data_IF_569738588564
#
_entry.id   IF_569738588564
#
_cell.length_a   1.000
_cell.length_b   1.000
_cell.length_c   1.000
_cell.angle_alpha   90.00
_cell.angle_beta   90.00
_cell.angle_gamma   90.00
#
_symmetry.space_group_name_H-M   'P 1'
#
loop_
_entity.id
_entity.type
_entity.pdbx_description
1 polymer ?
#
# COMPACT_ATOMS: atom_id res chain seq x y z
N UNK A 1 -36.56 -27.22 -25.31
CA UNK A 1 -36.68 -25.94 -25.10
C UNK A 1 -37.57 -25.75 -24.05
N UNK A 2 -37.44 -24.52 -23.63
CA UNK A 2 -38.26 -23.88 -22.09
C UNK A 2 -37.55 -24.30 -20.83
N UNK A 3 -36.64 -23.65 -19.91
CA UNK A 3 -36.31 -22.99 -18.81
C UNK A 3 -36.65 -23.38 -17.45
N UNK A 4 -35.51 -23.84 -16.93
CA UNK A 4 -35.53 -23.99 -15.52
C UNK A 4 -34.95 -22.83 -14.77
N UNK A 5 -35.92 -22.22 -13.84
CA UNK A 5 -35.65 -21.36 -12.95
C UNK A 5 -36.41 -21.29 -11.67
N UNK A 6 -35.21 -22.24 -10.76
CA UNK A 6 -35.47 -22.19 -9.22
C UNK A 6 -34.35 -22.39 -8.62
N UNK A 7 -33.71 -21.70 -8.21
CA UNK A 7 -32.92 -21.43 -7.03
C UNK A 7 -33.49 -21.58 -5.57
N UNK A 8 -33.88 -22.10 -5.30
CA UNK A 8 -33.77 -22.49 -3.31
C UNK A 8 -32.58 -22.66 -3.18
N UNK A 9 -31.59 -21.29 -2.56
CA UNK A 9 -30.45 -21.90 -1.74
C UNK A 9 -30.61 -20.76 -0.51
N UNK A 10 -31.64 -20.96 0.05
CA UNK A 10 -31.11 -20.47 1.85
C UNK A 10 -29.53 -21.03 2.10
N UNK A 11 -29.08 -19.57 2.44
CA UNK A 11 -28.13 -19.94 2.48
C UNK A 11 -27.47 -19.58 4.14
N UNK A 12 -27.84 -21.04 4.67
CA UNK A 12 -28.12 -21.37 6.14
C UNK A 12 -26.53 -21.24 6.86
N UNK A 13 -25.94 -20.35 7.17
CA UNK A 13 -24.75 -20.79 7.27
C UNK A 13 -24.58 -21.27 9.03
N UNK A 14 -24.41 -22.43 8.92
CA UNK A 14 -23.76 -23.15 10.28
C UNK A 14 -22.26 -23.33 10.66
N UNK A 15 -22.16 -22.37 11.12
CA UNK A 15 -20.76 -21.97 11.83
C UNK A 15 -20.38 -23.42 13.03
N UNK A 16 -20.17 -24.70 12.30
CA UNK A 16 -19.78 -25.58 13.23
C UNK A 16 -18.73 -25.32 14.03
N UNK A 17 -18.92 -25.70 15.20
CA UNK A 17 -17.73 -25.50 16.11
C UNK A 17 -16.50 -26.49 15.73
N UNK A 18 -15.18 -25.88 15.66
CA UNK A 18 -13.83 -26.27 16.40
C UNK A 18 -12.95 -25.49 15.71
N UNK A 19 -12.06 -24.66 16.69
CA UNK A 19 -10.95 -24.53 16.67
C UNK A 19 -10.31 -24.71 17.73
N UNK A 20 -9.52 -25.43 18.03
CA UNK A 20 -8.48 -26.01 19.15
C UNK A 20 -7.39 -24.87 19.02
N UNK A 21 -7.22 -24.48 20.60
CA UNK A 21 -6.15 -23.61 21.16
C UNK A 21 -5.17 -23.26 20.30
N UNK A 22 -5.87 -22.14 19.45
CA UNK A 22 -4.34 -21.48 18.49
C UNK A 22 -3.86 -20.57 19.84
N UNK A 23 -2.60 -20.26 19.92
CA UNK A 23 -1.82 -19.84 20.80
C UNK A 23 -2.54 -17.74 20.79
N UNK A 24 -3.28 -17.68 22.01
CA UNK A 24 -4.22 -16.08 21.86
C UNK A 24 -3.37 -15.08 21.84
N UNK A 25 -2.84 -14.51 20.48
CA UNK A 25 -1.97 -13.92 19.85
C UNK A 25 -3.32 -12.88 19.80
N UNK A 26 -2.65 -11.50 20.59
CA UNK A 26 -3.49 -10.52 21.31
C UNK A 26 -2.85 -9.35 20.14
N UNK A 27 -3.44 -9.27 18.96
CA UNK A 27 -3.15 -8.02 18.50
C UNK A 27 -3.94 -6.79 19.15
N UNK A 28 -3.52 -6.01 19.52
CA UNK A 28 -4.01 -4.92 20.16
C UNK A 28 -4.17 -3.45 19.01
N UNK A 29 -3.01 -3.45 18.19
CA UNK A 29 -2.49 -2.32 17.83
C UNK A 29 -1.70 -2.64 15.86
N UNK A 30 -2.54 -2.40 14.86
CA UNK A 30 -2.12 -2.68 13.74
C UNK A 30 -1.98 -1.34 13.09
N UNK A 31 -0.77 -1.41 12.23
CA UNK A 31 -0.21 -0.03 11.54
C UNK A 31 -0.49 -0.63 9.74
N UNK A 32 -1.05 0.54 9.27
CA UNK A 32 -1.85 0.26 8.34
C UNK A 32 -0.59 1.22 7.38
N UNK A 33 0.39 1.01 6.91
CA UNK A 33 0.85 1.68 5.88
C UNK A 33 0.48 2.38 4.87
N UNK A 34 0.44 2.91 4.44
CA UNK A 34 -0.04 3.68 2.88
C UNK A 34 0.66 4.67 2.29
N UNK A 35 0.84 4.16 0.30
CA UNK A 35 1.29 5.38 0.14
C UNK A 35 0.05 6.01 -1.31
N UNK A 36 -1.46 5.81 -0.73
CA UNK A 36 -2.73 5.71 -1.60
C UNK A 36 -2.44 5.17 -2.92
N UNK A 37 -1.64 4.59 -3.32
CA UNK A 37 -2.17 4.18 -4.17
C UNK A 37 -3.33 3.03 -4.75
N UNK A 38 -3.73 2.58 -5.56
CA UNK A 38 -4.52 1.57 -5.36
C UNK A 38 -4.37 0.14 -4.86
N UNK A 39 -3.36 -0.18 -5.26
CA UNK A 39 -2.73 -1.33 -4.44
C UNK A 39 -2.84 -0.97 -3.26
N UNK A 40 -2.47 -0.41 -2.29
CA UNK A 40 -2.82 0.14 -1.33
C UNK A 40 -3.87 0.19 -0.68
N UNK A 41 -5.23 0.64 -1.22
CA UNK A 41 -6.05 0.94 -1.15
C UNK A 41 -7.14 -0.61 -1.12
N UNK A 42 -6.96 -1.70 -1.74
CA UNK A 42 -7.40 -2.42 -1.92
C UNK A 42 -7.17 -3.58 -0.67
N UNK A 43 -5.85 -3.29 0.04
CA UNK A 43 -5.36 -3.80 1.29
C UNK A 43 -6.69 -3.44 2.52
N UNK A 44 -7.01 -2.29 2.75
CA UNK A 44 -7.75 -1.93 3.71
C UNK A 44 -8.96 -2.41 4.29
N UNK A 45 -10.04 -3.11 3.53
CA UNK A 45 -11.31 -3.95 4.00
C UNK A 45 -10.02 -5.21 4.48
N UNK A 46 -9.31 -6.13 3.79
CA UNK A 46 -8.23 -6.67 5.15
C UNK A 46 -7.96 -6.19 6.43
N UNK A 47 -7.59 -4.86 6.31
CA UNK A 47 -6.41 -4.52 7.66
C UNK A 47 -7.89 -4.02 8.69
N UNK A 48 -9.04 -3.92 8.39
CA UNK A 48 -10.62 -3.87 8.62
C UNK A 48 -11.23 -4.89 9.24
N UNK A 49 -10.91 -6.01 8.76
CA UNK A 49 -11.29 -6.98 8.94
C UNK A 49 -10.49 -7.43 9.77
N UNK A 50 -9.42 -7.53 10.08
CA UNK A 50 -8.44 -7.85 11.24
C UNK A 50 -8.92 -7.30 12.65
N UNK A 51 -8.80 -5.67 11.97
CA UNK A 51 -8.85 -4.88 13.74
C UNK A 51 -10.34 -5.21 14.58
N UNK A 52 -11.90 -6.10 13.36
CA UNK A 52 -12.65 -5.92 13.69
C UNK A 52 -12.61 -7.43 15.14
N UNK A 53 -11.72 -8.64 13.75
CA UNK A 53 -11.78 -9.35 14.61
C UNK A 53 -10.89 -9.43 15.98
N UNK A 54 -10.11 -8.74 15.91
CA UNK A 54 -9.14 -8.88 17.20
C UNK A 54 -9.51 -7.47 18.23
N UNK A 55 -10.95 -6.49 17.85
CA UNK A 55 -11.08 -5.61 18.90
C UNK A 55 -9.20 -4.44 18.76
N UNK A 56 -8.57 -4.41 17.72
CA UNK A 56 -7.71 -3.85 17.24
C UNK A 56 -8.00 -2.32 17.36
N UNK A 57 -7.22 -1.71 17.63
CA UNK A 57 -6.71 -0.10 17.12
C UNK A 57 -6.03 -0.29 16.22
N UNK A 58 -6.39 0.74 14.56
CA UNK A 58 -5.64 0.76 13.55
C UNK A 58 -4.87 2.39 13.41
N UNK A 59 -3.86 2.51 13.33
CA UNK A 59 -2.98 3.29 13.18
C UNK A 59 -2.34 3.67 11.58
N UNK A 60 -2.75 4.83 10.94
CA UNK A 60 -2.79 4.98 9.37
C UNK A 60 -1.04 5.55 9.26
N UNK A 61 -0.25 4.93 8.74
CA UNK A 61 1.13 5.74 8.27
C UNK A 61 0.89 5.91 6.99
N UNK A 62 1.07 7.34 6.32
CA UNK A 62 1.28 7.75 4.82
C UNK A 62 2.70 7.81 4.50
N UNK A 63 3.28 7.25 3.82
CA UNK A 63 5.12 6.82 3.45
C UNK A 63 4.55 8.32 2.02
N UNK A 64 5.45 9.31 2.88
CA UNK A 64 6.04 9.92 1.78
C UNK A 64 7.35 9.91 1.39
N UNK A 65 8.06 9.63 -0.36
CA UNK A 65 9.41 9.62 -0.85
C UNK A 65 9.22 10.86 -1.20
N UNK A 66 10.84 11.26 -0.06
CA UNK A 66 11.18 12.60 -0.69
C UNK A 66 12.05 12.35 -1.94
N UNK A 67 11.06 13.08 -2.85
CA UNK A 67 11.19 13.12 -3.84
C UNK A 67 12.95 13.87 -3.89
N UNK A 68 14.12 12.92 -4.21
CA UNK A 68 15.67 13.06 -4.61
C UNK A 68 15.86 15.06 -3.61
N UNK A 69 16.68 14.56 -2.37
CA UNK A 69 17.41 15.27 -1.55
C UNK A 69 18.58 15.99 -2.88
N UNK A 70 17.97 17.31 -3.72
CA UNK A 70 19.15 17.80 -4.15
C UNK A 70 20.48 17.60 -3.71
N UNK A 71 21.07 16.77 -3.47
CA UNK A 71 22.50 16.21 -3.44
C UNK A 71 23.41 17.07 -4.85
N UNK A 72 22.60 17.26 -5.87
CA UNK A 72 22.85 17.48 -7.55
C UNK A 72 23.27 19.17 -7.35
N UNK A 73 22.10 19.80 -6.38
CA UNK A 73 22.81 20.84 -6.11
C UNK A 73 24.23 21.71 -5.80
N UNK A 74 25.22 20.59 -4.98
CA UNK A 74 26.89 20.99 -5.22
C UNK A 74 27.44 20.72 -6.07
N UNK A 75 27.20 19.35 -6.83
CA UNK A 75 28.01 18.94 -8.13
C UNK A 75 28.51 20.10 -9.26
N UNK A 76 26.99 21.08 -9.70
CA UNK A 76 26.92 21.93 -10.78
C UNK A 76 27.79 23.25 -10.18
N UNK A 77 28.93 23.19 -8.99
CA UNK A 77 29.30 24.29 -8.80
C UNK A 77 31.09 24.40 -9.21
N UNK A 78 31.26 22.50 -9.53
CA UNK A 78 32.48 22.50 -10.19
C UNK A 78 32.77 23.21 -11.50
N UNK A 79 33.42 24.27 -11.45
CA UNK A 79 33.65 24.90 -12.98
C UNK A 79 34.23 24.04 -13.84
N UNK A 80 34.50 22.66 -13.37
CA UNK A 80 34.92 21.63 -14.96
C UNK A 80 33.41 21.17 -15.84
N UNK A 81 32.45 21.53 -15.24
CA UNK A 81 31.31 21.10 -16.06
C UNK A 81 30.66 22.19 -16.82
N UNK A 82 30.37 23.24 -15.99
CA UNK A 82 30.42 24.65 -16.82
C UNK A 82 31.08 24.69 -18.06
N UNK A 83 31.86 24.92 -18.12
CA UNK A 83 33.16 24.50 -19.69
C UNK A 83 32.11 23.67 -20.65
N UNK A 84 32.27 22.49 -20.13
CA UNK A 84 32.11 21.65 -20.74
C UNK A 84 30.48 21.88 -21.70
N UNK A 85 29.34 22.23 -20.88
CA UNK A 85 27.99 22.55 -21.20
C UNK A 85 28.03 23.93 -22.40
N UNK A 86 29.13 24.91 -21.75
CA UNK A 86 29.10 26.08 -22.90
C UNK A 86 30.00 25.40 -23.96
N UNK A 87 30.92 24.61 -24.29
CA UNK A 87 31.39 24.38 -25.04
C UNK A 87 30.28 23.47 -26.19
N UNK A 88 29.59 22.54 -25.38
CA UNK A 88 28.53 22.11 -26.34
C UNK A 88 27.28 22.91 -26.98
N UNK A 89 26.97 23.54 -26.17
CA UNK A 89 25.91 24.79 -26.52
C UNK A 89 26.76 25.71 -28.01
N UNK A 90 28.04 25.84 -28.06
CA UNK A 90 28.41 26.61 -28.73
C UNK A 90 28.52 25.37 -30.57
N UNK A 91 28.73 24.50 -30.02
CA UNK A 91 28.91 23.56 -31.37
C UNK A 91 27.79 23.14 -32.28
N UNK A 92 26.32 23.50 -31.26
CA UNK A 92 25.12 23.63 -31.64
C UNK A 92 25.08 24.68 -32.71
N UNK A 93 25.63 25.82 -33.26
CA UNK A 93 25.31 27.21 -33.71
C UNK A 93 25.92 26.98 -34.89
#
# INVERSE_FOLDING_TARGET
MCYRGTVSLEVTYEVSCQTALVALIKLKNILFATDFSPASLTALPYAAALARRYASKIYLAHIIMPEAYPLHALELSSPAKLDQQVQRQREDL
#
